data_IF_436001039937
#
_entry.id   IF_436001039937
#
_cell.length_a   1.000
_cell.length_b   1.000
_cell.length_c   1.000
_cell.angle_alpha   90.00
_cell.angle_beta   90.00
_cell.angle_gamma   90.00
#
_symmetry.space_group_name_H-M   'P 1'
#
loop_
_entity.id
_entity.type
_entity.pdbx_description
1 polymer ?
#
# COMPACT_ATOMS: atom_id res chain seq x y z
N UNK A 1 9.69 42.96 -34.86
CA UNK A 1 9.65 41.46 -34.74
C UNK A 1 10.15 41.28 -33.54
N UNK A 2 9.07 40.06 -33.32
CA UNK A 2 8.37 39.92 -31.99
C UNK A 2 8.74 39.63 -30.37
N UNK A 3 8.13 40.39 -29.54
CA UNK A 3 8.43 39.96 -27.91
C UNK A 3 8.39 38.65 -27.99
N UNK A 4 8.80 37.65 -27.36
CA UNK A 4 8.60 36.40 -27.33
C UNK A 4 9.34 35.95 -26.24
N UNK A 5 9.76 36.32 -25.22
CA UNK A 5 10.50 35.68 -24.03
C UNK A 5 10.30 35.52 -22.54
N UNK A 6 8.83 36.17 -22.54
CA UNK A 6 8.31 36.32 -20.95
C UNK A 6 7.55 35.69 -20.24
N UNK A 7 6.88 34.72 -21.29
CA UNK A 7 5.95 33.92 -21.68
C UNK A 7 6.25 32.45 -20.44
N UNK A 8 6.99 32.38 -20.72
CA UNK A 8 7.33 31.10 -20.20
C UNK A 8 7.81 30.76 -18.85
N UNK A 9 8.34 31.56 -18.23
CA UNK A 9 9.28 31.98 -16.83
C UNK A 9 8.24 31.95 -16.02
N UNK A 10 7.05 32.96 -16.46
CA UNK A 10 5.83 33.09 -15.54
C UNK A 10 5.27 31.74 -15.78
N UNK A 11 4.75 30.70 -16.55
CA UNK A 11 4.26 29.57 -15.93
C UNK A 11 4.32 28.43 -15.60
N UNK A 12 6.24 28.50 -15.57
CA UNK A 12 6.41 27.71 -14.78
C UNK A 12 6.86 28.02 -13.05
N UNK A 13 6.52 29.07 -12.48
CA UNK A 13 6.64 29.55 -11.07
C UNK A 13 5.15 29.96 -10.51
N UNK A 14 4.03 29.70 -11.52
CA UNK A 14 2.42 29.50 -10.95
C UNK A 14 2.19 28.22 -10.85
N UNK A 15 2.81 27.27 -10.96
CA UNK A 15 2.50 25.81 -11.11
C UNK A 15 3.15 24.99 -9.70
N UNK A 16 3.87 25.48 -9.53
CA UNK A 16 4.52 24.99 -8.22
C UNK A 16 3.83 24.73 -6.84
N UNK A 17 2.30 24.72 -7.26
CA UNK A 17 1.21 23.95 -5.96
C UNK A 17 1.59 23.03 -5.54
N UNK A 18 1.88 22.12 -4.43
CA UNK A 18 2.15 20.65 -4.38
C UNK A 18 1.15 19.89 -4.85
N UNK A 19 2.01 18.68 -5.31
CA UNK A 19 0.91 17.47 -6.33
C UNK A 19 0.80 16.65 -5.60
N UNK A 20 0.28 16.63 -4.69
CA UNK A 20 -0.15 15.37 -3.63
C UNK A 20 -0.76 14.69 -4.25
N UNK A 21 -0.85 12.97 -4.68
CA UNK A 21 -1.07 11.89 -4.84
C UNK A 21 -1.51 10.77 -3.72
N UNK A 22 -3.18 10.57 -3.72
CA UNK A 22 -2.96 9.45 -2.35
C UNK A 22 -3.27 8.35 -2.98
N UNK A 23 -2.55 7.19 -2.63
CA UNK A 23 -2.09 5.89 -2.93
C UNK A 23 -3.16 5.17 -2.24
N UNK A 24 -3.74 4.10 -3.23
CA UNK A 24 -4.74 2.95 -2.32
C UNK A 24 -4.31 1.55 -2.88
N UNK A 25 -3.92 0.78 -1.41
CA UNK A 25 -3.56 -0.77 -1.66
C UNK A 25 -4.60 -1.63 -1.08
N UNK A 26 -4.92 -2.35 -2.06
CA UNK A 26 -6.43 -2.99 -1.67
C UNK A 26 -6.12 -4.54 -2.20
N UNK A 27 -5.58 -5.49 -0.78
CA UNK A 27 -5.62 -6.79 -0.90
C UNK A 27 -3.91 -7.25 -1.13
N UNK A 28 -3.85 -8.56 -0.95
CA UNK A 28 -2.44 -8.87 -0.24
C UNK A 28 -1.50 -8.55 -1.28
N UNK A 29 -1.59 -8.69 -2.60
CA UNK A 29 -0.68 -8.76 -3.48
C UNK A 29 -0.37 -7.12 -3.50
N UNK A 30 -0.94 -6.43 -4.05
CA UNK A 30 -1.02 -4.95 -3.66
C UNK A 30 -0.41 -4.41 -2.49
N UNK A 31 -0.51 -5.14 -1.48
CA UNK A 31 0.04 -4.98 -0.05
C UNK A 31 1.62 -5.07 -0.45
N UNK A 32 1.77 -6.18 -0.84
CA UNK A 32 2.93 -6.74 -1.30
C UNK A 32 4.22 -5.95 -1.84
N UNK A 33 3.14 -5.90 -3.31
CA UNK A 33 3.70 -4.54 -4.34
C UNK A 33 4.17 -3.21 -3.02
N UNK A 34 3.25 -2.38 -2.05
CA UNK A 34 3.16 -1.31 -2.10
C UNK A 34 3.97 -0.99 -0.66
N UNK A 35 4.34 -2.29 0.11
CA UNK A 35 5.46 -2.20 1.10
C UNK A 35 7.18 -2.26 0.38
N UNK A 36 7.24 -3.03 -0.86
CA UNK A 36 8.47 -2.70 -1.60
C UNK A 36 8.40 -1.18 -1.79
N UNK A 37 7.31 -0.77 -2.87
CA UNK A 37 7.24 0.36 -3.48
C UNK A 37 8.08 1.93 -2.00
N UNK A 38 7.27 1.48 -0.54
CA UNK A 38 7.48 2.46 -0.04
C UNK A 38 9.29 2.32 0.48
N UNK A 39 9.23 0.95 0.90
CA UNK A 39 10.44 1.34 1.34
C UNK A 39 11.91 1.07 0.37
N UNK A 40 11.36 1.05 -0.97
CA UNK A 40 12.78 1.73 -1.83
C UNK A 40 12.96 3.16 -1.67
N UNK A 41 11.54 3.84 -1.39
CA UNK A 41 11.54 5.33 -1.15
C UNK A 41 11.77 6.04 -0.07
N UNK A 42 12.00 4.98 0.98
CA UNK A 42 12.78 4.99 2.58
C UNK A 42 14.30 5.25 2.56
N UNK A 43 14.48 4.67 1.13
CA UNK A 43 15.99 4.71 1.44
C UNK A 43 16.54 6.34 0.35
N UNK A 44 15.85 6.51 -0.25
CA UNK A 44 16.24 8.41 -0.15
C UNK A 44 15.88 9.26 0.63
N UNK A 45 15.74 8.85 2.25
CA UNK A 45 15.61 9.70 3.05
C UNK A 45 16.51 9.80 4.10
N UNK A 46 17.95 10.76 3.79
CA UNK A 46 18.69 11.46 4.59
C UNK A 46 18.67 12.20 5.80
N UNK A 47 18.64 11.08 6.48
CA UNK A 47 18.29 11.64 8.40
C UNK A 47 19.47 11.87 8.96
N UNK A 48 20.76 12.42 8.25
CA UNK A 48 21.98 12.79 8.52
C UNK A 48 21.80 14.18 8.95
N UNK A 49 22.73 14.87 10.25
CA UNK A 49 23.07 16.17 9.93
C UNK A 49 24.25 16.65 9.03
N UNK A 50 24.82 15.69 8.42
CA UNK A 50 25.84 16.49 6.92
C UNK A 50 25.02 16.51 6.21
N UNK A 51 23.69 18.32 6.35
CA UNK A 51 23.15 19.27 4.86
C UNK A 51 24.13 19.40 3.82
N UNK A 52 25.21 18.06 3.62
CA UNK A 52 25.49 18.59 2.10
C UNK A 52 23.94 18.30 1.60
N UNK A 53 23.10 18.87 1.21
CA UNK A 53 22.08 18.57 0.34
C UNK A 53 22.28 18.46 -0.98
N UNK A 54 22.28 17.01 -1.02
CA UNK A 54 21.73 16.08 -2.53
C UNK A 54 20.60 16.65 -2.44
N UNK A 55 20.39 17.59 -3.86
CA UNK A 55 19.11 17.97 -4.77
C UNK A 55 18.84 17.14 -4.91
N UNK A 56 17.78 16.56 -4.43
CA UNK A 56 17.16 14.89 -5.00
C UNK A 56 16.27 15.31 -6.11
N UNK A 57 16.57 15.00 -7.33
CA UNK A 57 15.63 15.51 -8.16
C UNK A 57 14.29 14.88 -7.64
N UNK A 58 13.70 14.47 -6.72
CA UNK A 58 12.30 13.68 -6.17
C UNK A 58 12.07 14.49 -4.89
N UNK A 59 10.53 15.05 -5.84
CA UNK A 59 9.99 15.69 -4.55
C UNK A 59 9.10 14.59 -3.90
N UNK A 60 9.06 14.35 -2.81
CA UNK A 60 9.24 13.69 -1.61
C UNK A 60 7.47 14.04 -1.07
N UNK A 61 7.36 15.27 -0.84
CA UNK A 61 5.79 15.95 -0.56
C UNK A 61 4.48 15.23 -1.62
N UNK A 62 4.93 14.64 -2.76
CA UNK A 62 3.89 14.36 -3.70
C UNK A 62 3.44 12.70 -3.06
N UNK A 63 4.13 12.40 -2.63
CA UNK A 63 3.75 10.73 -1.89
C UNK A 63 3.60 10.93 -0.51
N UNK A 64 4.58 11.76 0.25
CA UNK A 64 4.52 11.50 1.48
C UNK A 64 3.74 13.05 2.44
N UNK A 65 3.77 12.65 4.01
CA UNK A 65 3.23 14.02 4.43
C UNK A 65 3.88 14.10 5.67
N UNK A 66 4.25 15.74 6.02
CA UNK A 66 4.39 16.19 7.33
C UNK A 66 3.17 15.96 8.24
N UNK A 67 3.82 15.10 9.40
CA UNK A 67 2.85 15.33 10.76
C UNK A 67 3.20 15.81 11.66
N UNK A 68 2.76 15.88 12.70
CA UNK A 68 3.36 15.89 14.12
C UNK A 68 2.98 14.30 15.30
N UNK A 69 3.71 13.81 15.77
CA UNK A 69 3.52 12.51 16.44
C UNK A 69 2.74 13.70 17.75
N UNK A 70 2.17 12.46 18.70
CA UNK A 70 1.74 13.12 20.24
C UNK A 70 2.47 14.10 20.71
N UNK A 71 3.54 13.16 20.82
CA UNK A 71 4.80 13.62 21.41
C UNK A 71 5.16 15.02 20.95
N UNK A 72 5.04 15.72 20.43
CA UNK A 72 5.47 17.21 19.19
C UNK A 72 6.32 16.84 18.39
N UNK A 73 7.14 15.67 17.72
CA UNK A 73 8.13 15.66 17.24
C UNK A 73 7.40 15.94 15.85
N UNK A 74 7.92 16.32 15.21
CA UNK A 74 7.81 16.02 13.21
C UNK A 74 7.53 14.47 12.83
N UNK A 75 6.57 13.84 12.23
CA UNK A 75 6.45 12.75 11.57
C UNK A 75 6.30 12.81 10.42
N UNK A 76 7.06 12.19 9.65
CA UNK A 76 7.11 11.91 8.02
C UNK A 76 6.15 10.36 7.66
N UNK A 77 5.20 10.56 7.21
CA UNK A 77 4.43 9.36 6.90
C UNK A 77 3.87 9.47 5.35
N UNK A 78 3.72 7.74 4.42
CA UNK A 78 3.52 8.14 2.95
C UNK A 78 1.56 8.28 3.41
N UNK A 79 0.96 9.10 2.17
CA UNK A 79 -0.11 9.44 1.91
C UNK A 79 -1.03 8.33 1.45
N UNK A 80 -1.06 6.95 2.35
CA UNK A 80 -1.56 5.98 2.08
C UNK A 80 -2.77 5.29 2.57
N UNK A 81 -3.56 4.58 1.97
CA UNK A 81 -4.55 3.58 2.59
C UNK A 81 -4.59 2.13 2.22
N UNK A 82 -4.31 1.25 3.24
CA UNK A 82 -3.74 -0.06 2.89
C UNK A 82 -5.21 -0.88 3.69
N UNK A 83 -5.77 -1.72 2.93
CA UNK A 83 -6.65 -2.74 2.80
C UNK A 83 -6.12 -3.93 2.74
N UNK A 84 -6.65 -4.65 4.04
CA UNK A 84 -6.93 -6.19 3.80
C UNK A 84 -7.58 -6.79 5.00
N UNK A 85 -7.59 -8.12 4.85
CA UNK A 85 -8.70 -8.97 5.98
C UNK A 85 -7.79 -8.81 7.06
N UNK A 86 -8.32 -9.48 8.08
CA UNK A 86 -8.02 -10.29 9.21
C UNK A 86 -6.77 -11.08 9.10
N UNK A 87 -5.69 -11.03 9.58
CA UNK A 87 -4.64 -12.12 9.50
C UNK A 87 -3.67 -11.33 8.53
N UNK A 88 -3.92 -10.76 7.61
CA UNK A 88 -2.97 -9.69 6.52
C UNK A 88 -1.53 -9.11 6.73
N UNK A 89 -2.74 -7.99 8.14
CA UNK A 89 -1.70 -6.66 8.54
C UNK A 89 -0.64 -8.14 9.20
N UNK A 90 -0.27 -9.37 9.24
CA UNK A 90 0.60 -9.68 10.37
C UNK A 90 0.88 -9.56 11.55
N UNK A 91 1.86 -8.84 12.13
CA UNK A 91 2.48 -8.32 13.06
C UNK A 91 2.18 -6.81 13.32
N UNK A 92 2.31 -6.19 11.92
CA UNK A 92 1.63 -4.74 12.43
C UNK A 92 0.98 -4.42 13.25
N UNK A 93 1.34 -3.31 13.99
CA UNK A 93 -0.07 -2.44 14.70
C UNK A 93 -0.66 -1.44 13.85
N UNK A 94 -1.85 -0.96 14.28
CA UNK A 94 -2.43 0.12 13.94
C UNK A 94 -1.74 1.76 14.64
N UNK A 95 -1.03 1.16 15.59
CA UNK A 95 -0.73 2.62 16.42
C UNK A 95 0.64 1.84 16.52
N UNK A 96 1.48 3.20 15.85
CA UNK A 96 3.39 2.63 15.73
C UNK A 96 3.91 3.49 16.67
N UNK A 97 5.09 3.43 17.37
CA UNK A 97 5.98 4.00 17.90
C UNK A 97 5.78 5.76 17.78
N UNK A 98 5.83 6.04 16.32
CA UNK A 98 5.17 7.44 16.06
C UNK A 98 3.67 7.80 16.53
N UNK A 99 2.86 7.12 17.05
CA UNK A 99 1.09 7.65 17.39
C UNK A 99 1.25 6.68 18.84
N UNK A 100 2.08 5.92 19.47
CA UNK A 100 1.62 5.87 20.48
C UNK A 100 1.73 6.40 21.81
N UNK A 101 0.66 7.24 21.82
CA UNK A 101 0.74 8.39 23.17
C UNK A 101 0.75 7.19 24.59
N UNK A 102 1.55 7.52 25.47
CA UNK A 102 2.08 6.46 26.63
C UNK A 102 0.50 6.24 27.06
N UNK A 103 -0.06 5.05 26.57
CA UNK A 103 -1.41 4.93 26.62
C UNK A 103 -1.22 4.01 28.24
N UNK A 104 -1.55 4.84 29.72
CA UNK A 104 -1.92 4.78 30.66
C UNK A 104 -3.53 3.84 30.21
N UNK A 105 -4.02 2.78 29.51
CA UNK A 105 -5.08 1.96 29.46
C UNK A 105 -4.74 0.58 30.56
N UNK A 106 -4.55 1.40 31.68
CA UNK A 106 -5.17 0.51 32.86
C UNK A 106 -6.43 1.06 32.86
N UNK A 107 -7.83 0.53 32.38
CA UNK A 107 -9.18 0.56 32.27
C UNK A 107 -9.41 -0.01 33.30
N UNK A 108 -9.57 0.67 34.66
CA UNK A 108 -10.03 -0.50 35.68
C UNK A 108 -11.48 -0.55 35.85
N UNK A 109 -12.01 -1.48 35.16
CA UNK A 109 -13.49 -1.85 35.27
C UNK A 109 -13.06 -2.82 36.35
N UNK A 110 -14.03 -2.95 37.40
CA UNK A 110 -14.18 -3.82 38.46
C UNK A 110 -15.03 -5.32 38.02
N UNK A 111 -15.34 -4.99 36.95
CA UNK A 111 -16.29 -6.60 36.80
C UNK A 111 -15.89 -7.34 35.65
N UNK A 112 -15.29 -8.25 36.21
CA UNK A 112 -14.50 -9.49 35.43
C UNK A 112 -14.88 -9.56 33.55
N UNK A 113 -14.10 -8.82 32.89
CA UNK A 113 -13.79 -9.19 31.53
C UNK A 113 -13.55 -10.14 30.89
N UNK A 114 -13.96 -11.42 30.42
CA UNK A 114 -13.22 -12.16 29.68
C UNK A 114 -12.58 -11.59 28.37
N UNK A 115 -11.40 -11.00 28.63
CA UNK A 115 -10.61 -10.29 27.16
C UNK A 115 -10.29 -11.24 26.48
N UNK A 116 -10.67 -11.87 25.32
CA UNK A 116 -10.52 -12.65 24.44
C UNK A 116 -9.39 -11.82 23.40
N UNK A 117 -8.32 -11.62 24.00
CA UNK A 117 -7.41 -11.16 23.01
C UNK A 117 -6.89 -12.20 21.57
N UNK A 118 -7.07 -11.99 20.17
CA UNK A 118 -6.95 -12.91 19.35
C UNK A 118 -5.30 -12.72 19.59
N UNK A 119 -4.81 -13.90 19.20
CA UNK A 119 -3.31 -14.44 19.43
C UNK A 119 -2.78 -13.55 18.25
N UNK A 120 -1.69 -12.93 18.43
CA UNK A 120 -1.05 -11.80 17.71
C UNK A 120 -0.10 -12.41 17.25
N UNK A 121 0.19 -11.67 15.80
CA UNK A 121 1.13 -12.74 14.85
C UNK A 121 2.15 -12.59 15.38
N UNK A 122 3.36 -13.49 15.96
CA UNK A 122 4.84 -12.91 15.99
C UNK A 122 5.46 -12.26 14.76
N UNK A 123 6.24 -11.31 15.12
CA UNK A 123 7.15 -10.31 14.94
C UNK A 123 7.95 -11.69 14.29
N UNK A 124 8.79 -11.20 12.60
CA UNK A 124 9.37 -12.01 11.89
C UNK A 124 10.64 -11.50 12.51
N UNK A 125 11.88 -12.51 12.71
CA UNK A 125 13.20 -11.88 12.73
C UNK A 125 14.22 -11.06 12.40
N UNK A 126 13.10 -10.19 11.51
CA UNK A 126 13.92 -9.31 10.97
C UNK A 126 13.30 -8.07 11.44
N UNK A 127 11.94 -7.86 11.77
CA UNK A 127 11.39 -7.09 11.95
C UNK A 127 11.47 -7.02 13.93
N UNK A 128 11.75 -7.75 14.34
CA UNK A 128 12.41 -7.77 16.12
C UNK A 128 13.91 -7.52 15.73
N UNK A 129 14.75 -7.17 14.43
CA UNK A 129 15.88 -6.72 14.49
C UNK A 129 16.09 -5.57 14.23
N UNK A 130 15.00 -4.87 13.34
CA UNK A 130 14.75 -3.49 12.93
C UNK A 130 14.15 -2.67 14.47
N UNK A 131 13.39 -3.47 15.29
CA UNK A 131 12.83 -2.58 16.62
C UNK A 131 14.52 -2.58 17.41
N UNK A 132 15.17 -3.49 17.30
CA UNK A 132 16.67 -3.48 18.09
C UNK A 132 17.61 -2.72 17.87
N UNK A 133 17.39 -1.91 16.38
CA UNK A 133 18.05 -1.06 15.65
C UNK A 133 17.75 0.21 16.16
N UNK A 134 16.70 0.61 16.68
CA UNK A 134 15.76 1.28 16.92
C UNK A 134 16.43 2.28 18.42
N UNK A 135 16.72 1.32 18.93
CA UNK A 135 17.42 1.44 20.15
C UNK A 135 18.57 1.47 20.64
N UNK A 136 19.39 0.62 19.73
CA UNK A 136 20.86 0.53 19.47
C UNK A 136 21.27 0.64 17.88
N UNK A 137 21.93 1.19 17.74
CA UNK A 137 22.38 1.81 16.22
C UNK A 137 23.25 1.20 15.76
N UNK A 138 24.02 0.20 16.73
CA UNK A 138 25.49 -0.64 16.45
C UNK A 138 24.82 -2.15 16.06
N UNK A 139 23.62 -2.24 16.30
CA UNK A 139 23.06 -3.66 15.93
C UNK A 139 23.20 -3.98 14.37
N UNK A 140 24.13 -4.79 14.33
CA UNK A 140 24.13 -5.52 12.89
C UNK A 140 22.48 -5.66 12.03
N UNK A 141 22.61 -5.20 10.39
CA UNK A 141 21.79 -5.73 9.80
C UNK A 141 21.39 -7.04 9.65
N UNK A 142 20.39 -7.57 9.85
CA UNK A 142 20.32 -9.03 9.46
C UNK A 142 19.35 -9.00 8.13
N UNK A 143 20.13 -10.19 7.13
CA UNK A 143 19.56 -10.32 5.91
C UNK A 143 18.25 -11.42 6.25
N UNK A 144 16.96 -10.61 5.48
CA UNK A 144 16.09 -11.27 5.55
C UNK A 144 15.69 -12.43 5.13
N UNK A 145 15.51 -13.49 5.55
CA UNK A 145 14.90 -14.91 4.77
C UNK A 145 13.89 -14.90 4.38
N UNK A 146 14.48 -14.96 3.00
CA UNK A 146 12.79 -15.12 2.35
C UNK A 146 11.67 -16.19 2.41
N UNK A 147 11.83 -17.33 2.83
CA UNK A 147 11.66 -18.40 3.30
C UNK A 147 10.36 -18.23 4.72
N UNK A 148 10.91 -16.78 5.61
CA UNK A 148 10.24 -16.48 6.60
C UNK A 148 9.53 -15.76 6.29
N UNK A 149 9.13 -15.00 5.36
CA UNK A 149 8.07 -13.64 4.62
C UNK A 149 7.04 -14.48 4.23
N UNK A 150 5.71 -14.28 5.35
CA UNK A 150 4.50 -14.69 5.48
C UNK A 150 3.46 -13.09 4.63
N UNK A 151 4.17 -12.27 5.61
CA UNK A 151 2.83 -11.58 4.85
C UNK A 151 3.80 -10.32 4.77
N UNK A 152 2.88 -9.28 3.97
CA UNK A 152 3.68 -8.16 3.51
C UNK A 152 4.57 -7.17 4.91
N UNK A 153 3.79 -6.90 6.11
CA UNK A 153 4.45 -6.44 7.04
C UNK A 153 5.57 -7.03 7.83
N UNK A 154 6.13 -8.38 7.11
CA UNK A 154 7.27 -8.79 7.54
C UNK A 154 8.41 -8.03 7.67
N UNK A 155 8.74 -7.47 6.13
CA UNK A 155 9.67 -6.86 5.81
C UNK A 155 8.95 -5.19 5.48
N UNK A 156 7.91 -4.57 5.98
CA UNK A 156 7.80 -3.30 5.95
C UNK A 156 8.44 -2.81 6.88
N UNK A 157 9.15 -1.21 6.69
CA UNK A 157 10.46 -0.15 7.39
C UNK A 157 9.51 0.41 7.86
N UNK A 158 8.66 1.16 7.17
CA UNK A 158 7.77 2.69 7.55
C UNK A 158 6.66 2.41 8.07
N UNK A 159 7.06 3.60 9.16
CA UNK A 159 5.70 4.06 9.51
C UNK A 159 4.67 4.39 9.02
N UNK A 160 3.70 3.98 9.39
CA UNK A 160 2.11 4.64 8.56
C UNK A 160 1.56 4.96 9.42
N UNK A 161 0.39 6.03 9.34
CA UNK A 161 -0.39 7.16 10.15
C UNK A 161 -1.34 5.96 10.33
N UNK A 162 -2.19 6.24 11.52
CA UNK A 162 -3.17 5.07 12.07
C UNK A 162 -4.28 5.07 11.20
N UNK A 163 -4.57 6.16 10.66
CA UNK A 163 -5.81 6.08 9.64
C UNK A 163 -5.62 5.12 8.34
N UNK A 164 -3.76 5.25 7.80
CA UNK A 164 -3.70 4.30 6.42
C UNK A 164 -4.18 2.78 6.91
N UNK A 165 -4.44 2.31 8.00
CA UNK A 165 -4.63 1.27 8.25
C UNK A 165 -5.77 0.25 8.53
N UNK A 166 -6.15 0.02 7.28
CA UNK A 166 -8.33 -0.56 7.19
C UNK A 166 -8.23 -1.80 7.30
N UNK A 167 -8.52 -2.31 7.63
CA UNK A 167 -8.66 -3.84 8.48
C UNK A 167 -10.28 -4.06 8.30
N UNK A 168 -10.31 -5.30 7.10
CA UNK A 168 -12.03 -5.62 6.58
C UNK A 168 -12.21 -6.96 7.89
N UNK A 169 -12.89 -6.47 8.46
CA UNK A 169 -13.31 -7.57 9.44
C UNK A 169 -14.01 -8.49 9.37
N UNK A 170 -14.94 -8.27 8.32
CA UNK A 170 -16.12 -9.35 8.16
C UNK A 170 -15.40 -10.54 7.39
N UNK A 171 -13.89 -10.63 7.27
CA UNK A 171 -13.54 -12.19 6.70
C UNK A 171 -11.91 -11.93 7.03
N UNK A 172 -11.43 -13.36 7.35
CA UNK A 172 -9.98 -13.68 8.15
C UNK A 172 -9.77 -14.56 6.17
N UNK A 173 -7.72 -13.75 6.25
CA UNK A 173 -7.27 -14.80 5.42
C UNK A 173 -7.01 -16.06 4.81
N UNK A 174 -7.60 -16.46 6.03
CA UNK A 174 -7.35 -18.03 6.02
C UNK A 174 -8.32 -19.22 6.36
N UNK A 175 -9.59 -18.55 6.06
CA UNK A 175 -11.03 -19.10 6.10
C UNK A 175 -11.72 -19.83 5.03
N UNK A 176 -11.45 -21.08 5.48
CA UNK A 176 -11.54 -22.26 4.75
C UNK A 176 -13.22 -22.23 4.39
N UNK A 177 -14.02 -21.85 5.56
CA UNK A 177 -15.50 -22.36 5.41
C UNK A 177 -16.00 -21.16 4.23
N UNK A 178 -15.74 -19.59 4.56
CA UNK A 178 -16.02 -18.75 3.85
C UNK A 178 -14.64 -18.01 3.69
N UNK A 179 -14.39 -18.27 2.29
CA UNK A 179 -12.92 -17.89 1.77
C UNK A 179 -13.15 -16.47 0.83
N UNK A 180 -12.55 -15.92 0.48
CA UNK A 180 -12.30 -14.27 0.41
C UNK A 180 -11.98 -14.22 -1.18
N UNK A 181 -12.70 -14.80 -2.08
CA UNK A 181 -12.39 -15.61 -3.45
C UNK A 181 -13.13 -15.29 -4.67
N UNK A 182 -14.09 -14.34 -4.90
CA UNK A 182 -15.16 -13.76 -5.62
C UNK A 182 -15.46 -12.55 -5.28
N UNK A 183 -15.85 -12.48 -6.62
CA UNK A 183 -15.72 -10.62 -7.07
C UNK A 183 -16.89 -10.60 -6.61
N UNK A 184 -18.04 -11.26 -6.07
CA UNK A 184 -19.02 -10.75 -5.45
C UNK A 184 -19.29 -10.56 -4.40
N UNK A 185 -18.91 -11.51 -3.46
CA UNK A 185 -18.34 -11.40 -2.04
C UNK A 185 -17.63 -10.21 -1.92
N UNK A 186 -16.78 -9.93 -2.47
CA UNK A 186 -16.03 -8.67 -2.06
C UNK A 186 -16.86 -7.19 -2.15
N UNK A 187 -17.69 -7.23 -3.00
CA UNK A 187 -18.32 -6.05 -2.99
C UNK A 187 -19.55 -5.92 -2.57
N UNK A 188 -19.82 -7.17 -1.89
CA UNK A 188 -20.54 -7.17 -0.63
C UNK A 188 -20.02 -6.76 0.78
N UNK A 189 -18.48 -7.26 0.80
CA UNK A 189 -17.73 -6.76 2.06
C UNK A 189 -17.25 -5.96 1.82
N UNK A 190 -17.31 -4.87 0.46
CA UNK A 190 -16.80 -3.72 0.96
C UNK A 190 -18.37 -2.52 0.97
N UNK A 191 -19.50 -2.92 0.98
CA UNK A 191 -20.86 -2.10 1.88
C UNK A 191 -20.88 -2.41 3.16
N UNK A 192 -20.63 -3.74 3.62
CA UNK A 192 -20.50 -3.84 5.03
C UNK A 192 -19.27 -3.36 5.96
N UNK A 193 -18.24 -3.29 5.19
CA UNK A 193 -16.90 -2.54 6.00
C UNK A 193 -17.49 -1.01 5.98
N UNK A 194 -17.88 -0.20 4.86
CA UNK A 194 -18.11 1.03 5.14
C UNK A 194 -19.45 2.02 6.25
N UNK A 195 -20.06 0.52 5.95
CA UNK A 195 -21.13 0.62 7.36
C UNK A 195 -20.94 0.48 8.49
N UNK A 196 -19.61 0.05 8.67
CA UNK A 196 -19.53 -0.20 9.75
C UNK A 196 -17.68 0.42 10.49
N UNK A 197 -17.26 1.20 10.03
CA UNK A 197 -16.27 1.70 9.85
C UNK A 197 -16.10 3.00 9.36
N UNK A 198 -17.03 3.22 8.45
CA UNK A 198 -16.93 4.62 7.82
C UNK A 198 -15.72 5.03 7.21
N UNK A 199 -14.71 4.04 6.32
CA UNK A 199 -13.52 4.16 6.18
C UNK A 199 -13.15 4.96 5.06
N UNK A 200 -14.28 5.27 4.59
CA UNK A 200 -13.86 6.35 3.58
C UNK A 200 -14.53 7.88 4.17
N UNK A 201 -15.40 7.76 4.37
CA UNK A 201 -15.93 9.35 5.16
C UNK A 201 -14.72 9.73 6.58
N UNK A 202 -14.28 9.08 6.85
CA UNK A 202 -13.23 9.30 7.85
C UNK A 202 -11.38 9.37 7.46
N UNK A 203 -10.98 7.94 7.01
CA UNK A 203 -9.90 7.78 7.13
C UNK A 203 -9.20 8.56 5.70
N UNK A 204 -10.04 8.02 4.23
CA UNK A 204 -10.08 8.51 3.10
C UNK A 204 -9.92 9.86 3.09
N UNK A 205 -10.90 10.58 3.61
CA UNK A 205 -11.00 12.09 3.91
C UNK A 205 -10.18 12.57 4.03
N UNK A 206 -9.46 11.90 5.94
CA UNK A 206 -8.49 12.76 6.50
C UNK A 206 -7.29 12.67 5.14
N UNK A 207 -6.89 11.90 4.85
CA UNK A 207 -5.81 11.85 3.49
C UNK A 207 -5.83 13.15 2.61
N UNK A 208 -7.44 13.08 1.97
CA UNK A 208 -7.78 14.41 0.86
C UNK A 208 -7.22 15.62 1.52
N UNK A 209 -7.94 16.05 2.47
CA UNK A 209 -8.35 16.96 2.98
C UNK A 209 -6.79 17.74 3.51
N UNK A 210 -6.26 16.86 3.73
CA UNK A 210 -4.74 17.26 4.12
C UNK A 210 -3.98 17.50 2.64
N UNK A 211 -4.19 17.36 1.98
CA UNK A 211 -3.61 17.84 0.43
C UNK A 211 -4.01 19.59 0.03
N UNK A 212 -3.07 19.77 -0.31
CA UNK A 212 -3.14 21.87 -1.03
C UNK A 212 -3.67 21.35 -1.98
N UNK A 213 -3.32 20.50 -3.05
CA UNK A 213 -3.59 20.48 -4.10
C UNK A 213 -3.26 18.68 -4.70
N UNK A 214 -4.79 18.42 -4.67
CA UNK A 214 -4.70 16.65 -4.85
C UNK A 214 -4.74 16.59 -6.32
N UNK A 215 -3.57 15.62 -7.14
CA UNK A 215 -3.72 15.73 -7.83
C UNK A 215 -3.97 14.66 -8.81
N UNK A 216 -4.62 13.32 -7.89
CA UNK A 216 -4.99 12.22 -8.16
C UNK A 216 -4.82 10.89 -7.29
N UNK A 217 -4.87 9.97 -7.64
CA UNK A 217 -4.99 8.25 -7.02
C UNK A 217 -4.15 7.55 -7.52
N UNK A 218 -3.26 7.20 -7.37
CA UNK A 218 -2.73 5.77 -7.29
C UNK A 218 -3.43 4.37 -6.64
N UNK A 219 -3.87 3.79 -7.71
CA UNK A 219 -4.56 2.14 -7.06
C UNK A 219 -3.53 1.12 -7.36
N UNK A 220 -3.00 0.51 -6.58
CA UNK A 220 -2.56 -0.79 -6.04
C UNK A 220 -3.87 -1.78 -6.12
N UNK A 221 -4.75 -2.23 -6.92
CA UNK A 221 -5.71 -3.57 -6.30
C UNK A 221 -5.12 -4.47 -7.01
N UNK A 222 -5.34 -5.36 -6.13
CA UNK A 222 -5.50 -7.43 -6.42
C UNK A 222 -6.47 -7.54 -7.07
N UNK A 223 -6.34 -8.60 -8.13
CA UNK A 223 -7.53 -8.48 -9.09
C UNK A 223 -7.72 -10.51 -9.09
N UNK A 224 -7.49 -10.56 -8.61
CA UNK A 224 -7.46 -12.50 -8.74
C UNK A 224 -8.41 -13.35 -7.37
N UNK A 225 -9.02 -12.65 -6.51
CA UNK A 225 -9.74 -12.76 -5.65
C UNK A 225 -11.00 -11.74 -5.35
N UNK A 226 -11.28 -11.44 -4.10
CA UNK A 226 -12.85 -11.00 -3.72
C UNK A 226 -12.44 -9.74 -3.67
N UNK A 227 -10.93 -9.41 -3.44
CA UNK A 227 -10.89 -7.61 -3.89
C UNK A 227 -11.03 -6.77 -4.96
N UNK A 228 -11.37 -7.92 -5.84
CA UNK A 228 -11.16 -7.27 -7.33
C UNK A 228 -12.72 -6.60 -7.73
N UNK A 229 -13.72 -7.28 -6.25
CA UNK A 229 -15.28 -6.40 -6.66
C UNK A 229 -14.80 -5.33 -5.14
N UNK A 230 -14.27 -5.44 -4.16
CA UNK A 230 -13.76 -4.72 -3.05
C UNK A 230 -13.96 -2.98 -3.33
N UNK A 231 -12.93 -3.22 -4.65
CA UNK A 231 -11.82 -1.82 -5.09
C UNK A 231 -13.38 -1.70 -6.06
N UNK A 232 -14.04 -2.54 -6.94
CA UNK A 232 -15.36 -2.06 -7.63
C UNK A 232 -15.83 -0.48 -6.48
N UNK A 233 -16.34 -1.09 -5.29
CA UNK A 233 -16.85 -0.64 -4.53
C UNK A 233 -16.22 0.39 -3.84
N UNK A 234 -15.26 0.50 -3.79
CA UNK A 234 -14.16 1.61 -3.10
C UNK A 234 -13.84 3.06 -3.87
N UNK A 235 -14.40 2.46 -5.35
CA UNK A 235 -13.80 3.12 -6.36
C UNK A 235 -15.18 4.45 -6.94
N UNK A 236 -16.70 3.81 -6.91
CA UNK A 236 -17.51 4.60 -6.82
C UNK A 236 -17.65 5.42 -6.04
N UNK A 237 -17.31 4.96 -4.41
CA UNK A 237 -17.43 6.24 -3.79
C UNK A 237 -16.31 7.27 -3.87
N UNK A 238 -15.15 6.90 -4.04
CA UNK A 238 -13.60 7.91 -4.81
C UNK A 238 -14.38 8.26 -5.65
N UNK A 239 -15.49 8.28 -6.68
CA UNK A 239 -16.04 8.90 -7.95
C UNK A 239 -16.86 9.72 -7.78
N UNK A 240 -17.57 9.40 -6.93
CA UNK A 240 -18.75 9.68 -6.70
C UNK A 240 -18.63 11.46 -5.78
N UNK A 241 -17.46 11.04 -5.12
CA UNK A 241 -16.83 12.51 -4.25
C UNK A 241 -15.96 13.36 -5.79
N UNK A 242 -14.95 12.56 -6.61
CA UNK A 242 -13.83 12.97 -7.06
C UNK A 242 -14.08 12.86 -8.57
N UNK A 243 -15.19 13.15 -8.73
CA UNK A 243 -15.64 12.48 -10.49
C UNK A 243 -14.49 12.76 -11.35
N UNK A 244 -14.18 13.76 -11.60
CA UNK A 244 -13.02 14.83 -12.41
C UNK A 244 -11.01 14.10 -11.87
N UNK A 245 -11.15 13.95 -10.81
CA UNK A 245 -9.79 13.40 -10.33
C UNK A 245 -8.99 12.31 -10.89
N UNK A 246 -8.13 12.19 -11.78
CA UNK A 246 -7.74 11.11 -11.95
C UNK A 246 -7.01 9.97 -11.13
N UNK A 247 -7.53 8.93 -11.82
CA UNK A 247 -7.12 7.52 -10.92
C UNK A 247 -6.31 6.60 -12.18
N UNK A 248 -4.74 6.28 -11.62
CA UNK A 248 -4.18 5.48 -11.93
C UNK A 248 -4.46 4.36 -11.79
N UNK A 249 -4.89 3.29 -12.26
CA UNK A 249 -5.12 2.17 -11.49
C UNK A 249 -4.07 0.85 -12.41
N UNK A 250 -3.21 0.03 -10.69
CA UNK A 250 -2.48 -0.94 -11.43
C UNK A 250 -3.49 -2.30 -10.92
N UNK A 251 -3.56 -2.89 -11.95
CA UNK A 251 -4.61 -3.92 -11.96
C UNK A 251 -3.28 -5.28 -11.91
N UNK A 252 -3.21 -6.22 -10.51
CA UNK A 252 -2.52 -6.57 -9.98
C UNK A 252 -2.52 -8.37 -10.28
N UNK A 253 -1.48 -9.08 -11.31
CA UNK A 253 -2.44 -10.43 -11.07
C UNK A 253 -1.49 -11.16 -11.25
N UNK A 254 -1.91 -12.70 -10.64
CA UNK A 254 -0.52 -13.88 -10.41
C UNK A 254 -0.59 -14.26 -12.22
N UNK A 255 0.93 -14.63 -12.23
CA UNK A 255 1.43 -15.55 -13.54
C UNK A 255 0.93 -16.70 -13.00
N UNK A 256 0.72 -17.49 -11.49
CA UNK A 256 0.89 -18.65 -11.61
C UNK A 256 -0.77 -18.92 -11.18
N UNK A 257 -1.19 -19.41 -11.79
CA UNK A 257 -2.95 -19.88 -11.84
C UNK A 257 -2.58 -21.60 -11.08
N UNK A 258 -3.89 -22.03 -10.27
CA UNK A 258 -4.34 -23.24 -9.19
C UNK A 258 -4.47 -23.83 -10.57
N UNK A 259 -4.07 -25.26 -10.18
CA UNK A 259 -4.11 -26.40 -11.04
C UNK A 259 -5.76 -26.99 -11.00
N UNK A 260 -6.56 -26.67 -10.20
CA UNK A 260 -7.74 -27.09 -9.69
C UNK A 260 -8.77 -26.20 -10.74
N UNK A 261 -9.05 -26.40 -11.76
CA UNK A 261 -10.24 -25.71 -12.53
C UNK A 261 -11.04 -25.05 -12.11
N UNK A 262 -11.71 -25.46 -11.42
CA UNK A 262 -12.60 -24.49 -10.67
C UNK A 262 -12.32 -22.92 -10.05
N UNK A 263 -10.83 -23.45 -9.59
CA UNK A 263 -10.05 -22.08 -8.85
C UNK A 263 -9.91 -21.23 -10.03
N UNK A 264 -9.28 -22.21 -10.88
CA UNK A 264 -8.77 -20.97 -12.01
C UNK A 264 -9.91 -20.46 -12.34
N UNK A 265 -11.63 -20.57 -13.14
CA UNK A 265 -12.44 -20.28 -13.52
C UNK A 265 -12.56 -19.19 -13.26
N UNK A 266 -13.07 -19.13 -11.28
CA UNK A 266 -13.12 -17.98 -11.19
C UNK A 266 -12.13 -17.04 -10.85
N UNK A 267 -10.64 -16.71 -10.69
CA UNK A 267 -9.59 -16.42 -10.75
C UNK A 267 -9.97 -15.39 -12.08
N UNK A 268 -10.17 -15.82 -13.47
CA UNK A 268 -10.18 -15.78 -14.62
C UNK A 268 -11.56 -14.76 -14.57
N UNK A 269 -12.55 -15.34 -14.20
CA UNK A 269 -13.92 -14.55 -14.09
C UNK A 269 -13.80 -13.17 -13.06
N UNK A 270 -13.09 -13.30 -11.97
CA UNK A 270 -12.08 -11.94 -11.23
C UNK A 270 -11.95 -11.11 -12.09
N UNK A 271 -10.60 -11.47 -12.81
CA UNK A 271 -10.17 -10.58 -13.62
C UNK A 271 -10.83 -9.72 -14.51
N UNK A 272 -11.55 -10.75 -15.47
CA UNK A 272 -12.85 -9.98 -16.36
C UNK A 272 -13.38 -9.44 -15.56
N UNK A 273 -14.49 -9.12 -14.72
CA UNK A 273 -15.27 -8.65 -13.86
C UNK A 273 -14.49 -7.12 -13.17
N UNK A 274 -13.40 -7.45 -12.95
CA UNK A 274 -12.19 -6.31 -12.32
C UNK A 274 -12.15 -5.25 -13.52
N UNK A 275 -11.25 -5.86 -14.90
CA UNK A 275 -10.99 -5.16 -15.84
C UNK A 275 -12.03 -3.95 -16.44
N UNK A 276 -13.47 -5.07 -16.25
CA UNK A 276 -14.28 -4.37 -16.79
C UNK A 276 -15.00 -3.11 -16.21
N UNK A 277 -15.38 -3.22 -15.11
CA UNK A 277 -15.78 -2.48 -14.41
C UNK A 277 -14.82 -1.47 -13.62
N UNK A 278 -13.99 -2.38 -13.19
CA UNK A 278 -12.79 -0.69 -12.70
C UNK A 278 -12.29 0.12 -13.39
N UNK A 279 -12.44 -0.46 -15.01
CA UNK A 279 -11.54 0.48 -16.15
C UNK A 279 -12.68 1.62 -16.91
N UNK A 280 -13.85 1.59 -16.39
CA UNK A 280 -15.45 2.78 -15.93
C UNK A 280 -14.95 3.68 -15.08
N UNK A 281 -14.11 3.43 -13.97
CA UNK A 281 -14.06 3.89 -12.88
C UNK A 281 -13.22 4.53 -12.62
N UNK A 282 -11.89 4.37 -13.97
CA UNK A 282 -10.23 4.54 -13.76
C UNK A 282 -9.67 5.66 -15.14
N UNK A 283 -9.01 6.40 -14.70
CA UNK A 283 -8.94 7.17 -15.84
C UNK A 283 -7.75 6.33 -16.73
N UNK A 284 -6.56 5.37 -16.29
CA UNK A 284 -6.11 4.43 -16.73
C UNK A 284 -5.80 3.41 -15.86
N UNK A 285 -5.89 2.21 -16.19
CA UNK A 285 -5.94 0.73 -16.13
C UNK A 285 -4.75 0.08 -16.43
N UNK A 286 -4.05 -0.44 -15.96
CA UNK A 286 -2.46 -1.16 -16.25
C UNK A 286 -2.57 -2.77 -15.35
N UNK A 287 -2.88 -3.51 -16.53
CA UNK A 287 -2.73 -4.88 -16.09
C UNK A 287 -1.42 -5.41 -15.89
N UNK A 288 -0.85 -6.00 -14.68
CA UNK A 288 0.57 -5.93 -14.49
C UNK A 288 0.09 -7.84 -14.20
N UNK A 289 1.01 -8.56 -14.52
CA UNK A 289 1.16 -9.95 -13.90
C UNK A 289 2.62 -9.74 -13.30
N UNK A 290 2.49 -10.88 -12.08
CA UNK A 290 3.74 -11.29 -11.35
C UNK A 290 4.70 -12.15 -12.59
N UNK A 291 5.85 -11.42 -12.40
CA UNK A 291 7.18 -12.67 -13.16
C UNK A 291 7.00 -14.00 -13.00
N UNK A 292 7.01 -14.49 -14.31
CA UNK A 292 7.04 -15.91 -14.53
C UNK A 292 8.54 -16.63 -14.70
N UNK A 293 8.83 -17.83 -14.37
CA UNK A 293 10.61 -18.58 -14.75
C UNK A 293 10.53 -18.15 -16.25
N UNK A 294 9.39 -18.62 -17.04
CA UNK A 294 9.64 -18.13 -18.34
C UNK A 294 10.04 -16.95 -18.92
N UNK A 295 8.98 -15.88 -18.58
CA UNK A 295 9.12 -14.43 -18.03
C UNK A 295 10.81 -14.01 -17.99
N UNK A 296 11.30 -14.57 -16.75
CA UNK A 296 12.14 -14.14 -16.39
C UNK A 296 13.28 -14.45 -17.35
N UNK A 297 13.70 -15.38 -17.85
CA UNK A 297 14.77 -16.23 -18.56
C UNK A 297 14.29 -15.33 -19.83
N UNK A 298 13.77 -14.41 -20.51
CA UNK A 298 13.71 -14.32 -21.48
C UNK A 298 13.50 -12.68 -21.28
N UNK A 299 13.70 -12.46 -19.96
CA UNK A 299 13.85 -10.67 -20.04
C UNK A 299 14.66 -9.43 -19.86
N UNK A 300 15.92 -10.66 -20.07
CA UNK A 300 17.45 -9.99 -20.07
C UNK A 300 17.60 -9.57 -18.70
N UNK A 301 17.57 -10.02 -17.87
CA UNK A 301 17.44 -9.83 -16.38
C UNK A 301 18.90 -10.22 -16.20
N UNK A 302 19.68 -9.48 -15.00
CA UNK A 302 21.31 -9.78 -15.24
C UNK A 302 21.47 -11.15 -14.54
N UNK A 303 22.36 -12.02 -14.80
CA UNK A 303 22.70 -13.30 -14.43
C UNK A 303 22.72 -13.70 -12.93
N UNK A 304 23.04 -12.90 -12.26
CA UNK A 304 23.41 -12.50 -10.58
C UNK A 304 21.78 -12.71 -9.75
N UNK A 305 20.41 -12.28 -10.77
CA UNK A 305 19.43 -11.92 -9.74
C UNK A 305 18.49 -13.65 -10.43
N UNK A 306 18.12 -13.87 -9.27
CA UNK A 306 17.85 -15.04 -9.34
C UNK A 306 16.37 -15.03 -8.44
N UNK A 307 15.34 -14.19 -8.85
CA UNK A 307 13.69 -14.40 -8.32
C UNK A 307 12.97 -15.51 -8.38
N UNK A 308 12.57 -15.72 -6.87
CA UNK A 308 12.01 -17.09 -6.66
C UNK A 308 10.81 -16.96 -6.85
N UNK A 309 10.06 -17.09 -8.67
CA UNK A 309 8.75 -16.90 -8.59
C UNK A 309 7.32 -17.83 -8.62
N UNK A 310 7.66 -18.71 -7.38
CA UNK A 310 6.46 -18.42 -6.74
C UNK A 310 6.34 -17.82 -5.11
N UNK A 311 7.32 -17.21 -5.31
CA UNK A 311 7.17 -16.77 -3.61
C UNK A 311 6.85 -15.00 -3.93
N UNK A 312 5.50 -14.39 -3.46
CA UNK A 312 4.95 -13.52 -3.18
C UNK A 312 6.06 -11.76 -3.15
N UNK A 313 7.04 -12.02 -2.32
CA UNK A 313 8.23 -11.24 -2.05
C UNK A 313 8.99 -11.04 -3.33
N UNK A 314 9.31 -11.92 -3.67
CA UNK A 314 10.31 -11.80 -5.08
C UNK A 314 9.39 -10.99 -6.09
N UNK A 315 7.89 -11.81 -6.38
CA UNK A 315 7.76 -10.97 -7.55
C UNK A 315 7.21 -9.98 -7.72
N UNK A 316 6.54 -9.84 -6.44
CA UNK A 316 5.89 -7.90 -5.94
C UNK A 316 7.18 -7.34 -6.09
N UNK A 317 8.27 -7.28 -5.64
CA UNK A 317 9.83 -6.65 -5.98
C UNK A 317 9.86 -6.12 -7.27
N UNK A 318 9.88 -6.83 -8.28
CA UNK A 318 10.22 -6.56 -9.56
C UNK A 318 9.29 -5.73 -10.04
N UNK A 319 8.33 -6.14 -9.71
CA UNK A 319 6.84 -4.95 -10.28
C UNK A 319 6.58 -4.06 -9.15
N UNK A 320 6.94 -3.71 -8.13
CA UNK A 320 7.26 -2.64 -7.26
C UNK A 320 8.71 -1.62 -7.89
N UNK A 321 9.34 -2.11 -8.62
CA UNK A 321 9.98 -1.61 -9.26
C UNK A 321 10.30 -0.73 -10.41
N UNK A 322 9.10 -1.78 -11.38
CA UNK A 322 8.42 -0.93 -12.07
C UNK A 322 7.80 0.57 -12.07
N UNK A 323 7.06 0.29 -11.01
CA UNK A 323 5.86 1.13 -11.12
C UNK A 323 6.62 2.39 -10.24
N UNK A 324 7.86 1.93 -9.46
CA UNK A 324 9.07 2.72 -8.71
C UNK A 324 9.21 4.08 -9.84
N UNK A 325 9.69 3.17 -11.17
CA UNK A 325 10.69 3.71 -12.15
C UNK A 325 9.53 4.82 -13.22
N UNK A 326 8.14 4.24 -12.80
CA UNK A 326 7.14 4.77 -13.86
C UNK A 326 7.25 6.32 -12.74
N UNK A 327 6.92 5.79 -11.97
CA UNK A 327 6.27 7.00 -10.70
C UNK A 327 7.63 8.17 -10.52
N UNK A 328 8.56 8.10 -10.87
CA UNK A 328 9.37 9.54 -11.06
C UNK A 328 9.09 10.72 -12.05
N UNK A 329 8.46 9.92 -13.27
CA UNK A 329 7.97 10.77 -14.16
C UNK A 329 7.10 12.10 -13.22
N UNK A 330 6.24 11.70 -12.70
CA UNK A 330 5.17 12.57 -11.17
C UNK A 330 5.91 13.04 -9.97
N UNK A 331 7.33 12.57 -9.69
CA UNK A 331 7.77 12.76 -8.20
C UNK A 331 8.58 13.93 -8.45
#
# INVERSE_FOLDING_TARGET
>A
SCLCLDTFTLFGLVLLGMREIVTLQVGQLANFVGTHFWNAQEEYFSYGTDQTTSVTELDYDILYRTGFSPNGGETYTPRVLVYDLKGGFGSLQKYNQLFTAEANDTVDWDQGINKVVSEQYPKNAYQQQLDRMDVDPNTQPVELDDQSVKTWSDFNRIYYHPYSMNQVRTHNMDDSISPYNSYSVGRQSYSDFERETESFDDNFRHFVEECDNLQGFQLLASVDDAFSGFTEGLLHDVRDEFAKTPVLCYGLQSALLPTQERAKQRILLNRTLSMTRILDLCSSYIPLYTPSSSHISRSGLADYIHPKCNSMYHTSAIISSAIETISLSFR
#
